data_IF_817830876140
#
_entry.id   IF_817830876140
#
_cell.length_a   1.000
_cell.length_b   1.000
_cell.length_c   1.000
_cell.angle_alpha   90.00
_cell.angle_beta   90.00
_cell.angle_gamma   90.00
#
_symmetry.space_group_name_H-M   'P 1'
#
loop_
_entity.id
_entity.type
_entity.pdbx_description
1 polymer ?
#
# COMPACT_ATOMS: atom_id res chain seq x y z
N UNK A 1 -8.25 9.96 -17.15
CA UNK A 1 -7.76 9.69 -16.09
C UNK A 1 -6.39 9.23 -15.89
N UNK A 2 -5.48 10.13 -15.29
CA UNK A 2 -4.40 10.22 -14.87
C UNK A 2 -3.83 8.89 -14.32
N UNK A 3 -3.52 8.15 -14.37
CA UNK A 3 -2.61 6.93 -13.90
C UNK A 3 -1.50 7.13 -13.35
N UNK A 4 -1.62 6.72 -11.91
CA UNK A 4 0.38 6.66 -11.19
C UNK A 4 1.27 6.04 -12.25
N UNK A 5 2.57 6.53 -11.62
CA UNK A 5 4.27 5.55 -12.30
C UNK A 5 3.65 4.52 -12.11
N UNK A 6 3.88 3.50 -13.43
CA UNK A 6 3.93 2.27 -13.41
C UNK A 6 4.53 1.12 -12.31
N UNK A 7 5.48 1.77 -11.60
CA UNK A 7 6.42 1.62 -10.58
C UNK A 7 5.43 1.33 -9.58
N UNK A 8 4.60 2.28 -9.45
CA UNK A 8 3.49 1.78 -7.67
C UNK A 8 2.48 0.54 -7.61
N UNK A 9 2.38 0.17 -9.06
CA UNK A 9 2.19 -0.98 -9.09
C UNK A 9 2.61 -2.34 -8.53
N UNK A 10 1.86 -3.56 -7.70
CA UNK A 10 2.91 -4.62 -7.34
C UNK A 10 2.64 -4.63 -5.87
N UNK A 11 3.24 -5.69 -5.41
CA UNK A 11 3.04 -6.01 -4.10
C UNK A 11 4.43 -5.78 -3.10
N UNK A 12 4.25 -4.92 -2.37
CA UNK A 12 4.95 -4.37 -1.20
C UNK A 12 4.62 -4.35 -0.36
N UNK A 13 5.88 -4.56 1.04
CA UNK A 13 5.89 -4.89 1.97
C UNK A 13 6.42 -3.96 2.86
N UNK A 14 5.60 -3.18 3.77
CA UNK A 14 5.91 -2.18 4.47
C UNK A 14 7.40 -2.39 5.43
N UNK A 15 8.38 -1.67 5.28
CA UNK A 15 9.81 -1.56 5.68
C UNK A 15 9.86 -0.60 6.52
N UNK A 16 9.29 -0.79 8.17
CA UNK A 16 8.54 0.14 9.62
C UNK A 16 10.26 0.77 9.74
N UNK A 17 11.00 -0.03 9.47
CA UNK A 17 11.99 0.64 10.20
C UNK A 17 12.85 2.15 9.21
N UNK A 18 12.76 2.11 7.79
CA UNK A 18 13.27 3.03 6.70
C UNK A 18 12.26 3.72 7.11
N UNK A 19 10.82 3.96 7.73
CA UNK A 19 10.01 5.04 8.25
C UNK A 19 10.37 6.07 8.68
N UNK A 20 10.44 7.58 7.88
CA UNK A 20 11.27 8.93 8.16
C UNK A 20 10.23 10.16 7.94
N UNK A 21 9.98 10.93 9.34
CA UNK A 21 9.14 12.10 8.68
C UNK A 21 7.61 12.00 8.31
N UNK A 22 7.23 11.00 8.61
CA UNK A 22 5.64 10.64 8.10
C UNK A 22 5.57 9.90 6.76
N UNK A 23 6.35 9.58 6.31
CA UNK A 23 6.69 9.09 5.12
C UNK A 23 7.00 7.28 5.10
N UNK A 24 6.29 6.55 4.89
CA UNK A 24 5.94 5.14 5.05
C UNK A 24 6.76 4.61 3.87
N UNK A 25 7.94 3.50 4.14
CA UNK A 25 8.74 3.10 2.99
C UNK A 25 8.14 1.59 3.03
N UNK A 26 7.88 1.42 1.74
CA UNK A 26 7.64 -0.13 1.30
C UNK A 26 8.68 -0.46 0.17
N UNK A 27 8.85 -1.92 0.30
CA UNK A 27 10.07 -2.93 -0.47
C UNK A 27 8.93 -3.73 -1.26
N UNK A 28 9.22 -4.02 -2.60
CA UNK A 28 8.47 -5.10 -3.10
C UNK A 28 8.53 -6.37 -2.71
N UNK A 29 7.46 -7.10 -2.09
CA UNK A 29 7.32 -8.06 -1.84
C UNK A 29 7.48 -9.32 -2.42
N UNK A 30 8.40 -9.85 -2.39
CA UNK A 30 9.15 -10.95 -3.49
C UNK A 30 8.09 -12.21 -3.50
N UNK A 31 8.14 -12.73 -4.30
CA UNK A 31 7.11 -14.20 -4.98
C UNK A 31 7.16 -15.47 -3.24
N UNK A 32 7.57 -15.10 -2.27
CA UNK A 32 8.03 -15.88 -1.33
C UNK A 32 6.94 -15.69 -0.36
N UNK A 33 6.34 -16.03 -0.06
CA UNK A 33 4.87 -16.22 0.87
C UNK A 33 5.74 -16.75 2.41
N UNK A 34 6.61 -16.91 2.83
CA UNK A 34 7.22 -17.80 3.29
C UNK A 34 7.91 -16.76 4.72
N UNK A 35 8.09 -15.65 4.96
CA UNK A 35 8.37 -15.29 5.89
C UNK A 35 8.29 -13.51 6.42
N UNK A 36 7.11 -12.91 6.39
CA UNK A 36 6.97 -12.16 6.88
C UNK A 36 5.89 -12.00 7.50
N UNK A 37 5.42 -13.35 8.33
CA UNK A 37 4.47 -13.21 9.86
C UNK A 37 5.13 -11.96 10.43
N UNK A 38 3.69 -10.75 10.86
CA UNK A 38 3.57 -9.98 11.49
C UNK A 38 4.08 -8.56 10.86
N UNK A 39 3.99 -7.93 9.47
CA UNK A 39 4.52 -7.14 8.78
C UNK A 39 3.63 -6.80 7.56
N UNK A 40 3.54 -5.44 7.88
CA UNK A 40 2.01 -4.95 6.58
C UNK A 40 2.47 -5.53 5.18
N UNK A 41 1.30 -5.45 4.73
CA UNK A 41 1.58 -5.41 3.04
C UNK A 41 0.55 -5.07 2.22
N UNK A 42 0.71 -4.51 0.95
CA UNK A 42 0.18 -3.69 0.26
C UNK A 42 -0.34 -3.69 -1.40
N UNK A 43 -0.83 -4.55 -1.24
CA UNK A 43 -1.03 -4.54 -3.08
C UNK A 43 -1.74 -3.50 -4.11
N UNK A 44 -0.99 -3.05 -4.77
CA UNK A 44 -1.89 -1.72 -5.54
C UNK A 44 -1.90 -2.40 -7.54
N UNK A 45 -3.14 -2.53 -7.12
CA UNK A 45 -3.07 -3.35 -9.08
C UNK A 45 -3.33 -2.32 -9.86
N UNK A 46 -2.74 -2.17 -11.12
CA UNK A 46 -3.50 -1.14 -12.32
C UNK A 46 -4.89 -1.27 -12.67
N UNK A 47 -5.70 -2.65 -12.53
CA UNK A 47 -6.77 -2.46 -12.45
C UNK A 47 -7.58 -1.43 -11.63
N UNK A 48 -7.46 -0.80 -10.56
CA UNK A 48 -8.00 0.15 -9.13
C UNK A 48 -8.30 -0.66 -8.24
N UNK A 49 -7.59 -1.91 -8.24
CA UNK A 49 -7.81 -3.00 -6.97
C UNK A 49 -6.59 -2.85 -5.65
N UNK A 50 -6.82 -2.31 -4.56
CA UNK A 50 -5.86 -2.25 -3.29
C UNK A 50 -6.64 -3.21 -2.42
N UNK A 51 -5.19 -4.06 -1.93
CA UNK A 51 -5.24 -4.51 -0.67
C UNK A 51 -4.12 -4.40 0.15
N UNK A 52 -5.00 -4.69 1.78
CA UNK A 52 -4.01 -4.24 2.69
C UNK A 52 -3.65 -5.47 3.17
N UNK A 53 -3.10 -5.85 3.49
CA UNK A 53 -2.98 -6.89 4.67
C UNK A 53 -2.05 -6.54 5.80
N UNK A 54 -2.97 -6.61 6.66
CA UNK A 54 -2.29 -6.34 8.50
C UNK A 54 -2.11 -7.28 9.59
N UNK A 55 -0.83 -7.69 10.25
CA UNK A 55 -0.92 -8.36 11.29
C UNK A 55 -2.07 -7.98 12.18
N UNK A 56 -2.71 -9.37 12.41
CA UNK A 56 -4.31 -9.08 13.02
C UNK A 56 -3.63 -9.28 14.60
N UNK A 57 -4.77 -9.36 15.50
CA UNK A 57 -4.63 -9.70 17.00
C UNK A 57 -4.47 -11.03 17.22
N UNK A 58 -5.43 -11.72 16.12
CA UNK A 58 -5.53 -13.45 15.87
C UNK A 58 -4.31 -14.10 15.17
N UNK A 59 -4.41 -15.19 15.12
CA UNK A 59 -3.60 -16.26 14.19
C UNK A 59 -3.55 -16.13 12.63
N UNK A 60 -4.05 -15.42 12.20
CA UNK A 60 -5.25 -14.77 10.84
C UNK A 60 -4.70 -13.19 10.64
N UNK A 61 -3.77 -12.70 9.41
CA UNK A 61 -3.35 -11.08 8.94
C UNK A 61 -5.13 -11.38 8.49
N UNK A 62 -5.42 -9.85 9.02
CA UNK A 62 -7.01 -9.28 8.36
C UNK A 62 -6.18 -8.51 6.90
N UNK A 63 -6.89 -9.14 6.38
CA UNK A 63 -7.32 -8.68 4.65
C UNK A 63 -7.72 -7.57 4.48
N UNK A 64 -7.68 -6.04 4.26
CA UNK A 64 -8.47 -5.23 4.38
C UNK A 64 -8.74 -5.10 2.41
N UNK A 65 -9.84 -5.06 1.90
CA UNK A 65 -9.69 -4.70 0.83
C UNK A 65 -10.20 -3.28 0.09
N UNK A 66 -10.09 -2.82 -0.77
CA UNK A 66 -10.27 -1.45 -1.62
C UNK A 66 -10.45 -1.22 -2.88
N UNK A 67 -10.48 0.03 -3.11
CA UNK A 67 -10.47 0.41 -4.75
C UNK A 67 -9.31 1.85 -4.44
N UNK A 68 -8.63 1.94 -5.37
CA UNK A 68 -7.77 3.06 -5.54
C UNK A 68 -8.55 4.28 -6.52
N UNK A 69 -8.11 5.28 -6.71
CA UNK A 69 -8.04 6.23 -7.91
C UNK A 69 -7.34 7.25 -7.67
N UNK A 70 -6.94 8.03 -9.19
CA UNK A 70 -5.98 9.00 -8.65
C UNK A 70 -6.65 10.24 -8.65
N UNK A 71 -6.27 10.69 -7.85
CA UNK A 71 -6.96 12.37 -8.09
C UNK A 71 -6.06 13.12 -8.13
N UNK A 72 -5.11 13.68 -8.34
CA UNK A 72 -4.17 14.78 -8.61
C UNK A 72 -2.70 13.64 -9.15
N UNK A 73 -1.45 15.04 -9.37
CA UNK A 73 -0.01 14.09 -9.86
C UNK A 73 0.39 13.85 -8.47
N UNK A 74 0.76 12.23 -8.53
CA UNK A 74 1.40 11.73 -7.22
C UNK A 74 0.35 11.24 -6.69
N UNK A 75 -1.01 11.52 -5.65
CA UNK A 75 -2.18 11.49 -4.98
C UNK A 75 -3.18 10.75 -5.86
N UNK A 76 -2.99 9.39 -4.76
CA UNK A 76 -4.21 8.78 -4.66
C UNK A 76 -5.05 8.01 -3.69
N UNK A 77 -6.14 8.47 -3.94
CA UNK A 77 -7.49 8.01 -2.73
C UNK A 77 -7.51 6.40 -2.83
N UNK A 78 -7.62 6.39 -1.67
CA UNK A 78 -8.04 4.91 -1.48
C UNK A 78 -9.22 4.70 -0.52
N UNK A 79 -10.77 3.89 -1.09
CA UNK A 79 -11.34 3.59 -0.16
C UNK A 79 -11.76 1.98 -0.08
N UNK A 80 -12.25 2.12 0.73
CA UNK A 80 -12.50 0.92 1.82
C UNK A 80 -13.77 0.04 1.41
N UNK A 81 -13.45 -1.50 1.20
CA UNK A 81 -14.96 -2.08 1.20
C UNK A 81 -15.29 -2.24 2.22
N UNK A 82 -14.27 -2.63 3.46
CA UNK A 82 -14.92 -2.86 5.03
C UNK A 82 -15.49 -1.60 5.53
N UNK A 83 -16.71 -2.27 6.17
CA UNK A 83 -17.18 -0.94 6.96
C UNK A 83 -17.08 -0.59 8.14
N UNK A 84 -16.62 0.78 8.03
CA UNK A 84 -15.98 1.06 9.41
C UNK A 84 -14.73 1.66 9.11
N UNK A 85 -14.30 1.65 7.95
CA UNK A 85 -13.04 2.10 7.44
C UNK A 85 -13.14 3.44 6.27
N UNK A 86 -12.72 4.24 7.37
CA UNK A 86 -12.26 5.82 6.15
C UNK A 86 -11.86 6.05 4.77
N UNK A 87 -12.18 6.23 3.80
CA UNK A 87 -10.79 6.25 2.91
C UNK A 87 -10.18 7.10 3.16
N UNK A 88 -9.25 6.83 2.84
CA UNK A 88 -7.81 8.07 2.85
C UNK A 88 -6.86 8.23 1.35
N UNK A 89 -5.93 9.34 1.97
CA UNK A 89 -5.48 9.63 0.39
C UNK A 89 -3.57 9.44 1.08
N UNK A 90 -3.07 8.42 -0.12
CA UNK A 90 -1.64 8.64 -0.20
C UNK A 90 -1.12 9.40 -1.17
N UNK A 91 0.00 9.96 -0.98
CA UNK A 91 1.11 10.88 -1.71
C UNK A 91 2.25 10.10 -1.78
N UNK A 92 2.20 9.75 -3.61
CA UNK A 92 3.58 9.51 -3.58
C UNK A 92 4.78 10.25 -3.53
N UNK A 93 5.32 10.07 -2.41
CA UNK A 93 6.60 10.58 -2.42
C UNK A 93 7.97 9.99 -3.89
N UNK A 94 7.71 8.89 -3.67
CA UNK A 94 9.04 8.07 -4.49
C UNK A 94 8.62 7.04 -5.01
N UNK A 95 8.71 6.25 -6.44
CA UNK A 95 8.22 4.99 -6.98
C UNK A 95 9.31 4.77 -7.86
N UNK A 96 10.05 3.08 -7.15
CA UNK A 96 11.22 2.98 -7.51
C UNK A 96 10.72 1.02 -7.95
N UNK A 97 11.06 0.66 -9.08
CA UNK A 97 10.98 -1.10 -9.02
C UNK A 97 11.40 -1.76 -7.54
N UNK A 98 12.34 -0.66 -6.75
CA UNK A 98 13.00 -1.66 -5.53
C UNK A 98 12.28 -0.95 -4.36
N UNK A 99 11.71 0.44 -4.41
CA UNK A 99 11.48 1.07 -3.67
C UNK A 99 9.67 2.36 -3.78
N UNK A 100 8.76 1.99 -2.98
CA UNK A 100 7.52 2.98 -2.84
C UNK A 100 8.07 3.68 -1.70
N UNK A 101 8.08 4.95 -1.32
CA UNK A 101 7.54 5.73 -0.47
C UNK A 101 6.03 6.33 -0.54
N UNK A 102 5.41 6.31 0.37
CA UNK A 102 4.20 7.21 0.14
C UNK A 102 3.93 7.72 1.77
N UNK A 103 2.99 8.90 2.02
CA UNK A 103 2.92 9.69 2.91
C UNK A 103 1.51 9.67 2.91
N UNK A 104 0.47 9.28 4.48
CA UNK A 104 -0.71 9.39 4.36
C UNK A 104 -1.20 11.07 4.81
N UNK A 105 -2.13 11.50 4.20
CA UNK A 105 -2.44 12.34 4.25
C UNK A 105 -4.33 12.66 5.57
#
# INVERSE_FOLDING_TARGET
MEQPPQEVFGNWQHAFEEDAHGIAVYRPAGNSFASSEGCEKLEIRQDGTFSRVVPGPSEAPDIIKGEWEQTKDKLIHVSYESPGLAPQQLEIIESKPDILKVRKL
#
